data_IF_608154053082
#
_entry.id   IF_608154053082
#
_cell.length_a   1.000
_cell.length_b   1.000
_cell.length_c   1.000
_cell.angle_alpha   90.00
_cell.angle_beta   90.00
_cell.angle_gamma   90.00
#
_symmetry.space_group_name_H-M   'P 1'
#
loop_
_entity.id
_entity.type
_entity.pdbx_description
1 polymer ?
#
# COMPACT_ATOMS: atom_id res chain seq x y z
N UNK A 1 -3.84 3.98 35.31
CA UNK A 1 -3.14 3.10 34.60
C UNK A 1 -3.68 3.45 33.05
N UNK A 2 -2.71 3.33 32.14
CA UNK A 2 -3.03 3.90 31.19
C UNK A 2 -3.42 2.03 30.42
N UNK A 3 -4.48 1.81 30.10
CA UNK A 3 -4.84 0.88 29.34
C UNK A 3 -4.02 0.06 28.67
N UNK A 4 -3.92 -1.14 28.53
CA UNK A 4 -2.69 -1.78 28.42
C UNK A 4 -3.50 -2.14 26.68
N UNK A 5 -2.49 -1.71 25.84
CA UNK A 5 -2.55 -1.83 24.12
C UNK A 5 -3.56 -2.89 24.08
N UNK A 6 -3.97 -2.84 22.61
CA UNK A 6 -4.39 -4.27 22.32
C UNK A 6 -3.87 -5.13 21.48
N UNK A 7 -4.03 -6.15 21.22
CA UNK A 7 -2.99 -7.43 20.48
C UNK A 7 -2.49 -6.83 19.28
N UNK A 8 -3.96 -6.38 18.45
CA UNK A 8 -4.27 -6.11 17.11
C UNK A 8 -5.19 -5.22 16.89
N UNK A 9 -4.61 -4.07 16.41
CA UNK A 9 -5.34 -2.90 15.49
C UNK A 9 -5.91 -3.56 14.04
N UNK A 10 -7.48 -3.37 14.03
CA UNK A 10 -7.97 -3.26 12.69
C UNK A 10 -8.28 -2.34 11.70
N UNK A 11 -7.33 -2.18 10.73
CA UNK A 11 -8.02 -0.53 10.32
C UNK A 11 -9.25 -1.07 8.62
N UNK A 12 -9.84 -0.59 8.58
CA UNK A 12 -10.96 -0.74 6.98
C UNK A 12 -11.39 0.21 6.14
N UNK A 13 -10.46 0.48 5.56
CA UNK A 13 -11.02 1.54 4.33
C UNK A 13 -12.71 1.58 4.33
N UNK A 14 -13.58 2.78 4.63
CA UNK A 14 -14.83 2.07 3.92
C UNK A 14 -15.41 3.63 2.65
N UNK A 15 -15.66 3.03 1.97
CA UNK A 15 -16.50 3.76 0.58
C UNK A 15 -17.67 3.42 0.37
N UNK A 16 -18.87 4.41 0.79
CA UNK A 16 -20.14 3.04 0.34
C UNK A 16 -20.47 2.17 0.03
N UNK A 17 -20.09 1.50 1.50
CA UNK A 17 -20.37 0.31 2.04
C UNK A 17 -21.19 0.04 3.11
N UNK A 18 -22.16 1.00 3.20
CA UNK A 18 -23.25 0.89 4.88
C UNK A 18 -23.92 -0.40 5.14
N UNK A 19 -24.06 -1.21 4.05
CA UNK A 19 -24.82 -2.42 4.26
C UNK A 19 -24.13 -3.69 4.49
N UNK A 20 -22.55 -3.41 4.08
CA UNK A 20 -21.68 -4.81 4.74
C UNK A 20 -20.98 -4.33 5.92
N UNK A 21 -21.03 -3.04 6.35
CA UNK A 21 -20.54 -2.65 7.99
C UNK A 21 -21.14 -3.87 8.99
N UNK A 22 -22.18 -4.00 9.17
CA UNK A 22 -22.59 -4.70 10.29
C UNK A 22 -22.70 -6.27 10.38
N UNK A 23 -22.47 -6.45 8.98
CA UNK A 23 -21.94 -8.54 9.16
C UNK A 23 -20.39 -8.32 9.47
N UNK A 24 -19.54 -7.28 8.85
CA UNK A 24 -18.27 -7.31 8.90
C UNK A 24 -18.08 -7.29 10.75
N UNK A 25 -18.64 -6.14 11.07
CA UNK A 25 -18.29 -6.27 12.80
C UNK A 25 -18.69 -7.41 13.32
N UNK A 26 -19.75 -8.36 13.01
CA UNK A 26 -20.02 -9.32 13.55
C UNK A 26 -19.47 -10.29 13.67
N UNK A 27 -18.30 -10.48 12.62
CA UNK A 27 -17.40 -11.44 11.98
C UNK A 27 -15.92 -11.02 12.44
N UNK A 28 -16.17 -10.06 12.69
CA UNK A 28 -14.98 -9.25 13.44
C UNK A 28 -14.75 -10.06 15.25
N UNK A 29 -16.27 -9.17 15.32
CA UNK A 29 -16.40 -9.92 17.02
C UNK A 29 -15.74 -11.14 17.27
N UNK A 30 -16.91 -12.12 16.14
CA UNK A 30 -16.58 -13.75 16.47
C UNK A 30 -15.23 -14.34 16.53
N UNK A 31 -14.69 -13.85 15.23
CA UNK A 31 -13.25 -14.16 15.19
C UNK A 31 -12.41 -13.91 16.17
N UNK A 32 -12.25 -12.53 16.73
CA UNK A 32 -11.56 -12.22 17.60
C UNK A 32 -11.63 -12.82 19.18
N UNK A 33 -13.26 -13.11 18.88
CA UNK A 33 -12.95 -13.54 20.93
C UNK A 33 -13.12 -15.06 20.65
N UNK A 34 -13.34 -16.01 19.27
CA UNK A 34 -12.90 -17.40 19.51
C UNK A 34 -11.00 -17.15 19.34
N UNK A 35 -10.34 -16.45 19.21
CA UNK A 35 -8.96 -16.15 19.20
C UNK A 35 -8.50 -15.89 20.61
N UNK A 36 -9.64 -15.41 21.17
CA UNK A 36 -9.23 -14.42 22.88
C UNK A 36 -8.55 -13.10 22.81
N UNK A 37 -8.52 -13.04 21.56
CA UNK A 37 -7.40 -11.47 20.91
C UNK A 37 -7.90 -10.11 21.76
N UNK A 38 -7.75 -9.25 22.61
CA UNK A 38 -7.75 -8.16 22.75
C UNK A 38 -7.40 -7.55 21.27
N UNK A 39 -8.88 -6.78 21.09
CA UNK A 39 -8.10 -5.72 19.66
C UNK A 39 -9.39 -4.30 19.53
N UNK A 40 -9.07 -3.91 18.62
CA UNK A 40 -9.81 -2.22 18.29
C UNK A 40 -9.99 -2.38 16.86
N UNK A 41 -10.84 -1.55 16.09
CA UNK A 41 -11.10 -1.37 15.02
C UNK A 41 -11.55 -0.11 14.94
N UNK A 42 -10.56 0.77 13.33
CA UNK A 42 -10.69 1.59 12.85
C UNK A 42 -11.14 1.57 11.71
N UNK A 43 -12.85 2.28 11.69
CA UNK A 43 -13.36 2.03 10.12
C UNK A 43 -13.27 3.80 9.83
N UNK A 44 -12.23 3.50 8.77
CA UNK A 44 -11.85 4.85 7.98
C UNK A 44 -12.86 5.04 6.90
N UNK A 45 -13.82 6.27 6.99
CA UNK A 45 -14.65 6.82 5.78
C UNK A 45 -14.21 7.67 4.94
N UNK A 46 -14.08 7.53 3.71
CA UNK A 46 -13.35 7.75 2.70
C UNK A 46 -14.29 8.95 1.97
N UNK A 47 -15.11 9.71 2.86
CA UNK A 47 -16.12 10.51 2.31
C UNK A 47 -17.17 9.98 1.22
N UNK A 48 -17.94 8.43 1.89
CA UNK A 48 -18.89 8.19 1.80
C UNK A 48 -20.18 8.94 1.60
N UNK A 49 -21.05 8.74 0.33
CA UNK A 49 -22.28 9.63 0.60
C UNK A 49 -23.40 8.82 0.83
N UNK A 50 -23.47 7.34 0.92
CA UNK A 50 -24.13 6.70 1.51
C UNK A 50 -24.61 6.74 2.70
N UNK A 51 -25.26 6.00 3.96
CA UNK A 51 -25.38 5.71 5.02
C UNK A 51 -24.10 5.14 5.94
N UNK A 52 -22.83 4.96 5.50
CA UNK A 52 -21.90 4.31 5.96
C UNK A 52 -21.30 5.21 7.24
N UNK A 53 -21.24 6.41 7.40
CA UNK A 53 -20.96 7.29 8.57
C UNK A 53 -22.02 6.80 9.90
N UNK A 54 -23.20 7.01 9.73
CA UNK A 54 -23.86 6.98 10.83
C UNK A 54 -24.45 5.12 10.93
N UNK A 55 -23.70 4.16 9.89
CA UNK A 55 -23.64 2.79 10.72
C UNK A 55 -22.32 2.59 11.31
N UNK A 56 -21.08 3.17 11.33
CA UNK A 56 -20.03 3.61 11.84
C UNK A 56 -19.89 3.96 13.42
N UNK A 57 -20.84 5.29 13.48
CA UNK A 57 -21.18 5.62 14.65
C UNK A 57 -21.66 4.79 15.51
N UNK A 58 -23.22 4.11 14.97
CA UNK A 58 -23.90 3.26 15.76
C UNK A 58 -22.92 1.64 15.86
N UNK A 59 -22.06 1.55 15.02
CA UNK A 59 -21.23 0.40 16.17
C UNK A 59 -20.28 0.52 16.99
N UNK A 60 -20.00 2.23 17.11
CA UNK A 60 -18.76 2.48 17.97
C UNK A 60 -19.99 2.67 19.28
N UNK A 61 -21.11 3.50 18.96
CA UNK A 61 -22.05 3.40 20.45
C UNK A 61 -22.48 2.07 21.00
N UNK A 62 -22.21 1.12 19.94
CA UNK A 62 -22.75 -0.66 20.54
C UNK A 62 -21.85 -1.29 21.31
N UNK A 63 -20.27 -0.80 20.80
CA UNK A 63 -19.23 -1.34 21.25
C UNK A 63 -18.15 -0.38 20.90
N UNK A 64 -17.23 -0.41 22.12
CA UNK A 64 -16.21 0.55 22.59
C UNK A 64 -14.96 0.36 21.23
N UNK A 65 -14.77 -1.04 21.50
CA UNK A 65 -13.68 -1.22 20.48
C UNK A 65 -13.64 -0.62 19.02
N UNK A 66 -14.96 -0.49 18.84
CA UNK A 66 -15.13 -0.14 17.33
C UNK A 66 -14.94 1.72 17.29
N UNK A 67 -13.27 2.38 16.32
CA UNK A 67 -13.88 3.56 16.25
C UNK A 67 -13.69 3.78 14.97
N UNK A 68 -13.86 4.86 14.31
CA UNK A 68 -14.72 5.67 13.03
C UNK A 68 -13.47 6.85 12.94
N UNK A 69 -13.30 6.91 11.73
CA UNK A 69 -12.53 8.67 11.12
C UNK A 69 -13.08 8.53 9.83
N UNK A 70 -13.61 10.17 10.03
CA UNK A 70 -14.78 10.71 8.82
C UNK A 70 -13.96 11.80 7.69
N UNK A 71 -13.72 11.58 6.42
CA UNK A 71 -12.62 12.28 5.73
C UNK A 71 -13.85 13.69 5.20
N UNK A 72 -13.63 14.86 4.61
CA UNK A 72 -14.72 15.57 3.99
C UNK A 72 -15.00 15.20 2.91
N UNK A 73 -13.93 14.67 2.26
CA UNK A 73 -13.86 13.95 0.79
C UNK A 73 -13.34 12.42 0.37
N UNK A 74 -13.42 11.81 -0.93
CA UNK A 74 -12.91 10.64 -0.98
C UNK A 74 -11.29 11.36 -1.44
N UNK A 75 -10.17 10.45 -0.98
CA UNK A 75 -9.06 10.60 -0.92
C UNK A 75 -8.22 9.64 -1.49
N UNK A 76 -8.54 8.62 -1.13
CA UNK A 76 -8.41 7.13 -2.04
C UNK A 76 -8.56 6.12 -0.57
N UNK A 77 -8.04 5.05 -0.69
CA UNK A 77 -7.88 3.73 -0.24
C UNK A 77 -6.26 3.55 0.50
N UNK A 78 -5.70 4.54 -0.28
CA UNK A 78 -3.82 4.79 0.81
C UNK A 78 -4.19 5.76 2.29
N UNK A 79 -4.84 6.57 1.65
CA UNK A 79 -4.67 7.93 2.96
C UNK A 79 -5.72 7.69 3.66
N UNK A 80 -7.21 6.68 3.45
CA UNK A 80 -8.03 5.79 4.52
C UNK A 80 -6.69 4.72 5.15
N UNK A 81 -6.18 4.45 4.77
CA UNK A 81 -4.57 3.36 5.61
C UNK A 81 -4.18 4.06 6.43
N UNK A 82 -3.25 5.55 5.50
CA UNK A 82 -2.74 5.83 6.70
C UNK A 82 -3.19 6.45 7.89
N UNK A 83 -4.41 7.09 7.66
CA UNK A 83 -5.31 7.64 8.31
C UNK A 83 -5.41 6.47 10.13
N UNK A 84 -6.08 5.37 9.33
CA UNK A 84 -5.80 4.34 9.96
C UNK A 84 -5.21 3.53 11.25
N UNK A 85 -3.58 3.58 10.77
CA UNK A 85 -2.33 3.25 10.78
C UNK A 85 -1.49 4.04 11.98
N UNK A 86 -2.09 5.56 11.73
CA UNK A 86 -1.45 6.69 12.69
C UNK A 86 -2.07 6.59 13.99
N UNK A 87 -3.27 5.66 14.36
CA UNK A 87 -3.93 5.60 15.35
C UNK A 87 -4.17 4.28 15.73
N UNK A 88 -3.92 3.17 15.30
CA UNK A 88 -3.38 1.81 15.23
C UNK A 88 -2.57 1.70 17.01
N UNK A 89 -3.01 1.38 17.58
CA UNK A 89 -2.59 1.34 19.24
C UNK A 89 -2.05 -0.17 19.38
N UNK A 90 -2.77 -1.18 18.72
CA UNK A 90 -1.98 -2.45 19.05
C UNK A 90 -0.44 -2.80 18.67
N UNK A 91 0.08 -3.97 19.10
CA UNK A 91 1.35 -4.32 18.81
C UNK A 91 1.43 -4.80 17.23
N UNK A 92 0.10 -5.94 16.69
CA UNK A 92 0.05 -5.52 15.58
C UNK A 92 -1.14 -4.84 15.20
N UNK A 93 -1.10 -4.61 13.58
CA UNK A 93 -2.28 -3.72 12.96
C UNK A 93 -2.64 -4.89 11.45
N UNK A 94 -3.65 -5.32 11.55
CA UNK A 94 -4.31 -5.53 10.02
C UNK A 94 -4.92 -4.99 9.17
N UNK A 95 -5.30 -4.90 8.03
CA UNK A 95 -5.93 -4.32 7.00
C UNK A 95 -7.05 -5.24 6.41
N UNK A 96 -7.99 -4.85 6.29
CA UNK A 96 -9.05 -5.77 5.93
C UNK A 96 -10.60 -4.67 4.83
N UNK A 97 -10.21 -4.99 3.41
CA UNK A 97 -11.66 -4.46 2.77
C UNK A 97 -13.20 -4.75 3.28
N UNK A 98 -13.88 -3.75 3.38
CA UNK A 98 -14.91 -3.45 4.12
C UNK A 98 -16.58 -4.08 3.54
N UNK A 99 -15.61 -5.01 2.17
CA UNK A 99 -17.08 -5.85 1.04
C UNK A 99 -17.66 -7.50 1.42
N UNK A 100 -16.96 -7.68 2.08
CA UNK A 100 -16.65 -9.25 3.27
C UNK A 100 -16.29 -10.21 2.03
N UNK A 101 -15.41 -9.56 1.13
CA UNK A 101 -14.61 -10.59 0.49
C UNK A 101 -13.45 -11.22 1.05
N UNK A 102 -12.86 -10.42 2.17
CA UNK A 102 -12.02 -11.28 2.95
C UNK A 102 -12.75 -11.80 4.34
N UNK A 103 -11.85 -12.81 4.45
CA UNK A 103 -12.88 -13.65 6.19
C UNK A 103 -12.07 -12.99 7.40
N UNK A 104 -11.99 -11.85 8.23
CA UNK A 104 -11.49 -11.84 9.58
C UNK A 104 -11.34 -13.05 10.43
N UNK A 105 -11.69 -14.55 10.41
CA UNK A 105 -11.13 -15.56 11.02
C UNK A 105 -9.89 -15.69 10.51
N UNK A 106 -8.98 -15.39 9.19
CA UNK A 106 -7.52 -15.42 9.06
C UNK A 106 -6.69 -14.98 9.50
N UNK A 107 -7.49 -13.47 10.58
CA UNK A 107 -6.39 -12.81 11.28
C UNK A 107 -5.70 -13.53 12.43
N UNK A 108 -6.61 -14.28 12.98
CA UNK A 108 -5.32 -14.69 14.40
C UNK A 108 -4.52 -15.66 13.64
N UNK A 109 -4.64 -16.58 12.85
CA UNK A 109 -2.98 -17.04 12.01
C UNK A 109 -2.09 -16.24 11.82
N UNK A 110 -2.67 -14.93 10.53
CA UNK A 110 -1.82 -13.88 10.82
C UNK A 110 -0.93 -13.78 11.83
N UNK A 111 -1.60 -12.84 13.28
CA UNK A 111 -1.02 -12.43 13.83
C UNK A 111 0.10 -13.83 14.67
N UNK A 112 -0.04 -14.72 14.54
CA UNK A 112 0.46 -15.99 15.07
C UNK A 112 1.47 -16.02 14.61
N UNK A 113 1.96 -15.83 12.98
CA UNK A 113 2.95 -15.85 12.23
C UNK A 113 3.88 -14.67 12.24
N UNK A 114 3.62 -13.65 12.94
CA UNK A 114 3.89 -11.72 13.28
C UNK A 114 4.89 -12.56 14.22
N UNK A 115 3.96 -13.29 15.22
CA UNK A 115 4.54 -13.63 16.92
C UNK A 115 5.73 -14.60 16.43
N UNK A 116 5.78 -15.20 15.28
CA UNK A 116 6.60 -16.16 15.51
C UNK A 116 8.25 -15.62 14.26
N UNK A 117 7.31 -14.42 14.22
CA UNK A 117 8.94 -13.48 13.90
C UNK A 117 8.52 -12.93 12.54
N UNK A 118 7.38 -12.81 11.75
CA UNK A 118 7.12 -12.10 10.60
C UNK A 118 7.38 -10.70 10.95
N UNK A 119 7.46 -10.17 9.54
CA UNK A 119 7.45 -8.47 9.60
C UNK A 119 6.27 -8.20 9.28
N UNK A 120 5.50 -8.94 8.25
CA UNK A 120 4.14 -8.85 7.25
C UNK A 120 3.70 -10.14 6.88
N UNK A 121 2.59 -10.45 7.01
CA UNK A 121 1.54 -11.59 6.29
C UNK A 121 0.77 -11.44 5.57
N UNK A 122 0.67 -11.78 4.36
CA UNK A 122 -0.15 -11.16 2.92
C UNK A 122 -0.78 -12.37 3.18
N UNK A 123 -2.31 -12.16 3.06
CA UNK A 123 -3.53 -12.65 2.29
C UNK A 123 -2.92 -13.43 0.87
N UNK A 124 -2.76 -14.15 0.56
CA UNK A 124 -3.40 -15.01 -0.83
C UNK A 124 -4.78 -15.79 -1.18
N UNK A 125 -5.23 -15.08 -2.04
CA UNK A 125 -6.48 -15.92 -2.72
C UNK A 125 -6.36 -16.84 -3.74
N UNK A 126 -5.37 -17.95 -3.11
CA UNK A 126 -5.49 -18.75 -4.25
C UNK A 126 -6.52 -19.57 -5.27
N UNK A 127 -7.77 -19.55 -4.85
CA UNK A 127 -9.24 -19.50 -5.43
C UNK A 127 -9.83 -18.51 -5.83
N UNK A 128 -9.52 -17.80 -6.56
CA UNK A 128 -10.43 -16.90 -7.27
C UNK A 128 -11.07 -16.90 -8.10
N UNK A 129 -12.49 -16.58 -7.35
CA UNK A 129 -14.02 -16.89 -8.21
C UNK A 129 -14.00 -14.97 -9.47
N UNK A 130 -13.09 -14.96 -9.91
CA UNK A 130 -13.08 -13.86 -10.37
C UNK A 130 -12.98 -13.84 -11.85
N UNK A 131 -13.52 -13.53 -13.30
CA UNK A 131 -13.49 -13.41 -14.43
C UNK A 131 -12.19 -13.86 -15.05
N UNK A 132 -11.76 -14.47 -15.98
CA UNK A 132 -10.67 -14.91 -16.98
C UNK A 132 -10.13 -13.69 -17.04
N UNK A 133 -10.95 -12.48 -17.68
CA UNK A 133 -10.46 -11.01 -18.32
C UNK A 133 -9.41 -10.05 -17.07
N UNK A 134 -10.03 -10.73 -15.60
CA UNK A 134 -9.25 -9.77 -14.47
C UNK A 134 -8.09 -10.41 -14.07
N UNK A 135 -7.90 -11.74 -14.60
CA UNK A 135 -6.74 -13.01 -14.05
C UNK A 135 -5.23 -13.00 -14.54
N UNK A 136 -5.49 -12.64 -15.68
CA UNK A 136 -4.52 -12.38 -17.40
C UNK A 136 -3.67 -11.12 -16.38
N UNK A 137 -4.28 -10.03 -16.86
CA UNK A 137 -3.68 -8.58 -16.19
C UNK A 137 -2.73 -8.61 -15.23
N UNK A 138 -3.50 -9.43 -13.73
CA UNK A 138 -3.26 -9.29 -12.17
C UNK A 138 -1.90 -10.41 -12.34
N UNK A 139 -1.68 -11.56 -13.06
CA UNK A 139 -1.04 -12.65 -13.18
C UNK A 139 0.53 -11.99 -13.85
N UNK A 140 0.02 -10.95 -14.38
CA UNK A 140 1.10 -10.37 -14.99
C UNK A 140 1.95 -9.52 -14.25
N UNK A 141 1.01 -8.76 -13.60
CA UNK A 141 1.68 -7.45 -12.45
C UNK A 141 2.22 -8.06 -11.49
N UNK A 142 1.56 -9.02 -11.11
CA UNK A 142 2.78 -9.91 -9.63
C UNK A 142 3.38 -10.54 -10.21
N UNK A 143 3.79 -10.74 -11.74
CA UNK A 143 4.98 -11.41 -11.75
C UNK A 143 6.29 -10.41 -11.95
N UNK A 144 6.04 -9.46 -12.33
CA UNK A 144 6.86 -8.09 -12.82
C UNK A 144 6.99 -7.58 -11.34
N UNK A 145 6.16 -7.35 -10.02
CA UNK A 145 6.83 -6.78 -9.10
C UNK A 145 7.46 -8.11 -8.27
N UNK A 146 6.98 -9.30 -8.20
CA UNK A 146 8.00 -9.90 -7.59
C UNK A 146 9.14 -10.38 -8.25
N UNK A 147 9.56 -9.94 -9.71
CA UNK A 147 11.14 -10.01 -10.62
C UNK A 147 11.84 -8.54 -9.73
N UNK A 148 11.07 -7.66 -9.69
CA UNK A 148 11.56 -6.47 -9.66
C UNK A 148 11.98 -6.37 -8.37
N UNK A 149 10.95 -6.87 -7.33
CA UNK A 149 11.04 -6.61 -5.29
C UNK A 149 11.58 -7.88 -5.40
N UNK A 150 12.01 -8.75 -5.73
CA UNK A 150 12.26 -9.87 -5.17
C UNK A 150 11.86 -10.43 -3.97
N UNK A 151 10.40 -10.25 -3.94
CA UNK A 151 9.37 -11.08 -2.74
C UNK A 151 8.64 -11.50 -3.46
N UNK A 152 8.65 -12.57 -2.77
CA UNK A 152 8.02 -14.12 -3.19
C UNK A 152 6.84 -13.82 -3.12
N UNK A 153 5.71 -13.10 -3.23
CA UNK A 153 4.33 -13.03 -3.01
C UNK A 153 3.51 -13.37 -4.29
N UNK A 154 2.84 -14.21 -3.91
CA UNK A 154 1.77 -14.54 -5.58
C UNK A 154 0.93 -13.65 -5.51
N UNK A 155 0.02 -13.20 -4.80
CA UNK A 155 -0.42 -11.90 -4.79
C UNK A 155 -0.23 -10.70 -4.08
N UNK A 156 -0.06 -9.50 -4.69
CA UNK A 156 0.49 -8.56 -4.04
C UNK A 156 -0.57 -7.37 -3.54
N UNK A 157 -1.88 -7.32 -4.17
CA UNK A 157 -3.06 -7.00 -4.21
C UNK A 157 -4.24 -7.25 -3.43
N UNK A 158 -3.81 -8.72 -2.63
CA UNK A 158 -4.99 -8.69 -1.16
C UNK A 158 -5.04 -7.33 -0.50
N UNK A 159 -6.39 -7.21 0.27
CA UNK A 159 -6.71 -6.55 1.00
C UNK A 159 -6.82 -6.92 2.48
N UNK A 160 -6.47 -8.21 2.69
CA UNK A 160 -6.53 -8.56 4.28
C UNK A 160 -4.35 -8.63 4.34
N UNK A 161 -3.97 -7.89 4.74
CA UNK A 161 -2.42 -8.31 5.41
C UNK A 161 -2.17 -8.08 6.64
N UNK A 162 -1.78 -8.32 7.63
CA UNK A 162 -1.09 -8.39 8.82
C UNK A 162 0.58 -7.69 8.93
N UNK A 163 0.43 -6.90 10.02
CA UNK A 163 1.84 -6.22 10.28
C UNK A 163 2.25 -5.91 11.67
N UNK A 164 3.80 -6.24 12.15
CA UNK A 164 4.40 -5.75 12.95
C UNK A 164 3.79 -4.07 13.62
N UNK A 165 3.52 -3.84 14.64
CA UNK A 165 3.28 -2.16 14.66
C UNK A 165 4.34 -1.30 13.86
N UNK A 166 5.71 -1.50 14.35
CA UNK A 166 6.79 -0.52 13.74
C UNK A 166 6.66 -0.50 12.30
N UNK A 167 6.22 -1.60 11.53
CA UNK A 167 6.21 -1.57 9.84
C UNK A 167 5.53 -0.61 9.09
N UNK A 168 4.18 -0.34 10.07
CA UNK A 168 3.12 0.50 9.37
C UNK A 168 3.69 1.98 9.83
N UNK A 169 4.60 2.14 11.07
CA UNK A 169 5.01 3.37 11.57
C UNK A 169 6.15 3.56 11.03
N UNK A 170 6.69 2.86 10.06
CA UNK A 170 7.71 3.56 9.13
C UNK A 170 7.67 4.01 7.79
N UNK A 171 6.39 2.99 7.41
CA UNK A 171 6.09 3.05 5.76
C UNK A 171 5.33 4.14 5.54
N UNK A 172 5.12 5.12 4.75
CA UNK A 172 4.31 5.88 4.36
C UNK A 172 3.78 5.78 2.75
N UNK A 173 2.30 5.20 3.45
CA UNK A 173 1.33 5.29 2.31
C UNK A 173 0.62 5.88 1.85
N UNK A 174 0.99 6.19 0.25
CA UNK A 174 -0.28 7.48 -0.33
C UNK A 174 -0.66 7.14 -1.99
N UNK A 175 -1.13 7.82 -2.16
CA UNK A 175 -1.53 7.16 -3.62
C UNK A 175 -2.07 5.99 -3.89
N UNK A 176 -1.45 5.71 -4.99
CA UNK A 176 -1.87 4.08 -5.36
C UNK A 176 -0.97 3.03 -4.58
N UNK A 177 -0.29 3.65 -3.42
CA UNK A 177 0.93 2.54 -3.00
C UNK A 177 0.45 1.50 -1.72
N UNK A 178 -1.13 1.68 -1.43
CA UNK A 178 -1.15 0.92 -0.64
C UNK A 178 -1.48 -0.79 -1.02
N UNK A 179 -1.19 -1.32 -2.19
CA UNK A 179 -1.00 -2.66 -3.24
C UNK A 179 0.69 -2.69 -2.58
N UNK A 180 1.36 -1.77 -3.03
CA UNK A 180 3.07 -1.78 -2.70
C UNK A 180 3.78 -1.91 -1.14
N UNK A 181 2.58 -1.92 -0.09
CA UNK A 181 3.21 -1.96 1.13
C UNK A 181 4.13 -2.85 1.61
N UNK A 182 4.42 -4.75 1.48
CA UNK A 182 5.03 -5.12 0.96
C UNK A 182 6.40 -4.84 0.28
N UNK A 183 6.61 -4.21 -0.31
CA UNK A 183 7.83 -3.44 -0.74
C UNK A 183 8.71 -2.05 -0.31
N UNK A 184 7.16 -1.52 0.38
CA UNK A 184 7.80 -0.18 1.02
C UNK A 184 8.76 -0.54 1.91
N UNK A 185 7.75 -1.72 3.18
CA UNK A 185 7.91 -2.36 4.26
C UNK A 185 9.61 -3.12 4.01
N UNK A 186 9.70 -3.41 2.36
CA UNK A 186 11.03 -4.38 2.47
C UNK A 186 12.08 -3.15 2.78
N UNK A 187 12.19 -2.02 2.10
CA UNK A 187 12.70 -1.01 1.93
C UNK A 187 13.33 -0.53 2.95
N UNK A 188 12.39 -0.12 4.18
CA UNK A 188 12.48 -0.11 5.21
C UNK A 188 13.37 -0.67 6.11
N UNK A 189 13.76 -2.10 5.66
CA UNK A 189 14.50 -3.16 5.90
C UNK A 189 13.81 -4.75 6.92
N UNK A 190 12.82 -4.42 6.35
CA UNK A 190 11.77 -5.52 7.05
C UNK A 190 11.36 -6.75 5.68
N UNK A 191 11.80 -7.62 5.96
CA UNK A 191 12.39 -8.42 5.38
C UNK A 191 11.92 -10.11 5.58
N UNK A 192 11.43 -10.31 6.30
CA UNK A 192 10.78 -11.38 6.98
C UNK A 192 8.91 -11.21 6.70
N UNK A 193 8.69 -11.11 5.42
CA UNK A 193 7.46 -11.18 4.29
C UNK A 193 6.94 -12.57 4.31
N UNK A 194 5.95 -12.67 4.42
CA UNK A 194 5.33 -14.23 4.19
C UNK A 194 3.87 -14.21 3.49
N UNK A 195 3.55 -15.19 3.34
CA UNK A 195 2.25 -15.49 2.12
C UNK A 195 1.49 -16.33 3.13
N UNK A 196 0.01 -15.95 3.96
CA UNK A 196 -1.29 -17.31 4.13
C UNK A 196 -1.79 -16.79 3.05
N UNK A 197 -2.17 -18.52 3.02
CA UNK A 197 -3.33 -18.67 2.04
C UNK A 197 -5.03 -18.88 2.47
N UNK A 198 -5.72 -17.69 2.04
CA UNK A 198 -6.80 -16.82 2.90
C UNK A 198 -8.03 -17.16 2.14
N UNK A 199 -9.34 -17.63 2.64
CA UNK A 199 -10.52 -17.89 1.85
C UNK A 199 -11.14 -16.49 1.22
N UNK A 200 -11.34 -16.61 -0.05
CA UNK A 200 -12.08 -15.42 -0.48
C UNK A 200 -13.62 -15.85 -1.15
N UNK A 201 -14.29 -15.02 -0.65
CA UNK A 201 -15.96 -14.96 -0.89
C UNK A 201 -16.37 -14.23 -2.10
N UNK A 202 -17.66 -14.78 -2.63
CA UNK A 202 -17.99 -14.03 -3.69
C UNK A 202 -18.32 -12.61 -2.83
N UNK A 203 -18.71 -11.30 -3.41
CA UNK A 203 -19.12 -10.23 -3.30
C UNK A 203 -20.60 -10.15 -2.84
N UNK A 204 -20.69 -9.64 -1.89
CA UNK A 204 -22.49 -10.00 -1.23
C UNK A 204 -23.07 -8.38 -2.15
N UNK A 205 -22.62 -6.93 -1.91
CA UNK A 205 -22.90 -6.22 -1.94
C UNK A 205 -22.54 -5.31 -2.68
N UNK A 206 -23.29 -4.25 -3.43
CA UNK A 206 -22.17 -3.44 -4.33
C UNK A 206 -22.24 -3.83 -6.30
N UNK A 207 -22.15 -2.96 -6.65
CA UNK A 207 -21.50 -3.52 -8.17
C UNK A 207 -20.08 -2.70 -8.66
N UNK A 208 -19.86 -3.37 -9.42
CA UNK A 208 -18.49 -3.46 -9.59
C UNK A 208 -17.95 -2.41 -10.66
N UNK A 209 -17.44 -1.48 -10.27
CA UNK A 209 -17.38 -0.24 -11.26
C UNK A 209 -15.72 -0.12 -11.69
N UNK A 210 -16.05 -1.00 -13.22
CA UNK A 210 -15.02 -1.47 -13.88
C UNK A 210 -15.11 -0.81 -15.18
N UNK A 211 -14.03 -0.33 -16.02
CA UNK A 211 -13.64 0.02 -17.32
C UNK A 211 -12.74 0.13 -17.99
N UNK A 212 -12.06 0.15 -19.07
CA UNK A 212 -10.91 -0.03 -20.04
C UNK A 212 -9.91 0.79 -19.45
N UNK A 213 -10.71 1.84 -19.23
CA UNK A 213 -9.18 2.91 -17.95
C UNK A 213 -8.11 1.81 -17.02
N UNK A 214 -8.80 0.63 -16.41
CA UNK A 214 -8.09 0.25 -15.48
C UNK A 214 -6.72 -0.30 -15.93
N UNK A 215 -6.69 -0.86 -17.77
CA UNK A 215 -5.60 -1.21 -18.02
C UNK A 215 -4.53 -0.22 -18.21
N UNK A 216 -4.57 0.47 -18.36
CA UNK A 216 -3.73 1.91 -18.91
C UNK A 216 -3.64 2.09 -17.40
N UNK A 217 -4.15 2.76 -16.49
CA UNK A 217 -3.95 2.65 -14.65
C UNK A 217 -3.57 1.86 -14.27
N UNK A 218 -3.30 0.32 -14.62
CA UNK A 218 -2.39 -0.89 -14.29
C UNK A 218 -1.11 -0.33 -15.10
N UNK A 219 -0.80 -0.32 -16.10
CA UNK A 219 0.47 0.02 -16.51
C UNK A 219 1.36 0.55 -16.11
N UNK A 220 0.17 2.18 -15.88
CA UNK A 220 1.18 3.05 -15.63
C UNK A 220 1.47 3.01 -14.29
N UNK A 221 0.77 2.14 -13.14
CA UNK A 221 0.78 2.02 -11.94
C UNK A 221 2.31 0.88 -12.00
N UNK A 222 2.40 -0.38 -12.76
CA UNK A 222 3.51 -0.69 -12.77
C UNK A 222 4.64 0.04 -13.62
N UNK A 223 4.52 0.54 -14.14
CA UNK A 223 5.87 1.94 -14.60
C UNK A 223 6.27 2.95 -13.04
N UNK A 224 5.06 3.35 -12.57
CA UNK A 224 5.43 4.13 -11.54
C UNK A 224 6.23 3.00 -10.28
N UNK A 225 5.57 1.67 -9.98
CA UNK A 225 6.39 1.30 -9.15
C UNK A 225 7.31 0.62 -9.60
N UNK A 226 7.96 0.38 -11.13
CA UNK A 226 9.08 0.23 -11.27
C UNK A 226 9.86 1.29 -10.91
N UNK A 227 9.81 2.59 -11.03
CA UNK A 227 10.19 4.15 -10.74
C UNK A 227 10.65 4.34 -9.66
N UNK A 228 9.60 3.59 -8.80
CA UNK A 228 9.46 3.77 -7.16
C UNK A 228 10.87 2.81 -6.58
N UNK A 229 10.62 1.59 -7.18
CA UNK A 229 11.16 0.62 -6.74
C UNK A 229 13.08 0.48 -6.91
N UNK A 230 13.06 1.09 -7.96
CA UNK A 230 14.68 0.93 -8.12
C UNK A 230 15.03 2.61 -8.31
N UNK A 231 14.20 3.53 -8.48
CA UNK A 231 15.23 5.54 -9.02
C UNK A 231 14.71 6.14 -8.33
N UNK A 232 13.23 5.87 -7.39
CA UNK A 232 12.76 7.20 -6.67
C UNK A 232 13.70 7.42 -5.51
N UNK A 233 14.75 6.67 -4.96
CA UNK A 233 15.42 7.59 -3.96
C UNK A 233 16.71 8.52 -4.43
N UNK A 234 17.00 8.13 -5.60
CA UNK A 234 18.25 8.82 -6.84
C UNK A 234 17.90 8.51 -8.21
N UNK A 235 16.85 9.37 -8.61
CA UNK A 235 16.36 9.58 -10.15
C UNK A 235 16.87 9.61 -10.75
N UNK A 236 18.83 10.82 -10.22
CA UNK A 236 19.67 11.20 -10.92
C UNK A 236 20.17 9.88 -11.89
N UNK A 237 20.46 8.94 -11.15
CA UNK A 237 21.08 7.39 -11.39
C UNK A 237 20.42 6.95 -12.85
N UNK A 238 19.20 7.14 -13.14
CA UNK A 238 18.73 6.73 -13.75
C UNK A 238 18.44 7.50 -15.43
N UNK A 239 17.70 8.71 -14.74
CA UNK A 239 17.82 9.75 -16.15
C UNK A 239 18.89 10.29 -16.46
N UNK A 240 19.86 10.76 -15.20
CA UNK A 240 21.37 10.84 -15.83
C UNK A 240 22.02 10.18 -16.53
N UNK A 241 22.42 8.79 -15.96
CA UNK A 241 23.33 7.75 -16.89
C UNK A 241 22.09 7.99 -18.16
N UNK A 242 20.63 7.55 -18.54
CA UNK A 242 20.18 7.87 -19.92
C UNK A 242 20.36 8.93 -20.45
N UNK A 243 20.68 9.99 -19.94
CA UNK A 243 21.00 11.11 -20.28
C UNK A 243 22.38 11.21 -20.86
N UNK A 244 23.33 11.14 -20.38
CA UNK A 244 24.97 11.12 -20.48
C UNK A 244 24.89 10.19 -22.15
N UNK A 245 24.32 8.86 -21.95
CA UNK A 245 24.59 7.80 -22.92
C UNK A 245 23.82 8.26 -24.10
N UNK A 246 22.82 9.20 -23.74
CA UNK A 246 21.90 9.69 -25.20
C UNK A 246 22.81 11.01 -26.12
N UNK A 247 23.30 11.88 -24.82
CA UNK A 247 24.58 13.24 -25.15
C UNK A 247 25.88 12.48 -25.60
N UNK A 248 26.15 11.45 -25.27
CA UNK A 248 27.80 11.27 -26.28
C UNK A 248 27.10 10.20 -27.25
N UNK A 249 26.33 9.45 -27.50
CA UNK A 249 26.02 8.97 -28.82
C UNK A 249 25.60 9.84 -29.32
N UNK A 250 24.78 10.94 -29.89
CA UNK A 250 24.61 11.97 -30.36
C UNK A 250 25.97 12.84 -30.53
N UNK A 251 26.62 13.14 -29.46
CA UNK A 251 27.87 14.06 -29.68
C UNK A 251 28.78 12.89 -30.91
N UNK A 252 29.06 11.73 -30.70
CA UNK A 252 29.71 11.20 -31.34
C UNK A 252 28.91 10.79 -32.83
N UNK A 253 27.87 11.03 -33.10
CA UNK A 253 27.36 10.94 -34.33
C UNK A 253 27.78 12.45 -34.79
N UNK A 254 27.68 13.82 -34.51
CA UNK A 254 28.15 14.49 -35.57
C UNK A 254 29.20 14.78 -35.41
N UNK A 255 30.33 14.31 -34.47
CA UNK A 255 31.84 14.28 -34.55
C UNK A 255 32.22 13.69 -35.53
N UNK A 256 31.41 12.25 -36.28
CA UNK A 256 31.81 11.32 -37.12
C UNK A 256 31.32 12.45 -38.26
N UNK A 257 29.84 12.77 -38.62
CA UNK A 257 30.10 13.30 -39.62
C UNK A 257 30.02 14.67 -39.85
N UNK A 258 31.04 14.99 -38.87
CA UNK A 258 32.18 16.33 -38.97
C UNK A 258 33.16 15.60 -39.99
N UNK A 259 33.78 15.12 -39.11
CA UNK A 259 34.79 14.34 -39.88
C UNK A 259 34.50 13.99 -41.45
N UNK A 260 33.78 13.53 -41.74
CA UNK A 260 33.37 12.63 -43.17
C UNK A 260 33.07 13.81 -44.11
N UNK A 261 32.98 14.94 -43.22
CA UNK A 261 32.72 16.30 -44.07
C UNK A 261 33.96 16.98 -44.50
N UNK A 262 34.65 16.79 -43.67
CA UNK A 262 36.24 17.71 -43.44
C UNK A 262 37.01 16.95 -44.40
N UNK A 263 37.02 15.41 -44.31
CA UNK A 263 38.21 14.59 -44.66
C UNK A 263 37.77 14.06 -46.05
N UNK A 264 36.67 13.86 -46.34
CA UNK A 264 36.11 13.28 -47.69
C UNK A 264 35.18 14.08 -48.48
N UNK A 265 35.35 15.58 -48.02
CA UNK A 265 34.00 16.43 -48.56
C UNK A 265 32.07 16.15 -48.84
N UNK A 266 31.96 15.16 -48.33
CA UNK A 266 30.69 14.58 -48.81
C UNK A 266 29.87 16.01 -47.77
N UNK A 267 28.74 15.96 -48.56
CA UNK A 267 27.33 16.73 -47.82
C UNK A 267 26.92 16.61 -46.97
N UNK A 268 26.35 17.37 -46.11
CA UNK A 268 25.51 16.99 -44.79
C UNK A 268 24.10 17.30 -44.78
N UNK A 269 23.86 18.06 -45.51
CA UNK A 269 22.33 18.54 -46.50
C UNK A 269 21.16 17.79 -45.74
N UNK A 270 21.16 16.14 -46.43
CA UNK A 270 20.27 15.38 -46.68
C UNK A 270 20.63 14.20 -45.83
N UNK A 271 21.29 14.24 -44.75
CA UNK A 271 21.22 13.11 -44.08
C UNK A 271 20.64 13.12 -42.63
N UNK A 272 19.19 12.21 -42.63
CA UNK A 272 18.28 11.73 -41.10
C UNK A 272 18.90 11.51 -40.19
N UNK A 273 20.40 11.13 -40.29
CA UNK A 273 21.47 10.98 -39.33
C UNK A 273 21.83 12.01 -38.75
N UNK A 274 21.64 13.56 -39.04
CA UNK A 274 22.72 14.77 -38.39
C UNK A 274 21.62 15.16 -37.60
N UNK A 275 19.90 14.96 -37.95
CA UNK A 275 18.86 15.58 -37.07
C UNK A 275 18.14 14.75 -36.12
N UNK A 276 18.96 13.47 -36.37
CA UNK A 276 19.10 12.23 -35.15
C UNK A 276 19.54 12.31 -34.15
N UNK A 277 21.41 12.71 -34.78
CA UNK A 277 22.20 13.34 -33.31
C UNK A 277 22.22 14.15 -32.60
N UNK A 278 21.33 15.20 -33.44
CA UNK A 278 21.23 16.20 -32.39
C UNK A 278 20.16 16.29 -31.88
N UNK A 279 19.11 15.28 -32.00
CA UNK A 279 17.71 15.12 -31.20
C UNK A 279 18.57 14.20 -30.29
N UNK A 280 19.41 13.50 -30.08
CA UNK A 280 19.62 12.58 -28.87
C UNK A 280 20.93 13.19 -28.35
N UNK A 281 21.12 14.45 -28.21
CA UNK A 281 22.02 15.47 -27.55
C UNK A 281 20.83 16.37 -26.80
N UNK A 282 20.01 17.19 -27.10
CA UNK A 282 18.85 17.39 -27.14
C UNK A 282 18.15 16.79 -25.49
N UNK A 283 17.57 15.45 -26.09
CA UNK A 283 16.99 14.80 -25.39
C UNK A 283 17.85 14.55 -24.31
N UNK A 284 19.00 14.10 -24.49
CA UNK A 284 20.60 13.48 -23.37
C UNK A 284 20.72 14.66 -22.61
N UNK A 285 20.48 15.56 -22.70
CA UNK A 285 20.69 17.60 -21.82
C UNK A 285 19.07 17.53 -21.52
N UNK A 286 18.06 16.98 -21.91
CA UNK A 286 16.54 17.18 -20.80
C UNK A 286 16.66 15.86 -20.40
N UNK A 287 17.02 14.84 -20.39
CA UNK A 287 16.62 13.78 -19.15
C UNK A 287 17.91 13.57 -18.23
N UNK A 288 19.08 14.51 -18.33
CA UNK A 288 19.84 14.66 -17.56
C UNK A 288 19.62 15.56 -16.36
N UNK A 289 18.98 16.87 -17.03
CA UNK A 289 18.28 18.00 -16.43
C UNK A 289 16.85 17.63 -15.23
N UNK A 290 16.53 16.33 -15.94
CA UNK A 290 14.98 15.91 -15.44
C UNK A 290 15.34 15.10 -14.25
N UNK A 291 16.82 14.33 -14.54
CA UNK A 291 17.34 13.74 -13.41
C UNK A 291 18.07 14.44 -12.06
N UNK A 292 18.37 15.66 -12.39
CA UNK A 292 18.87 16.49 -11.34
C UNK A 292 17.39 17.41 -10.65
N UNK A 293 16.15 18.01 -11.85
CA UNK A 293 15.00 18.21 -11.15
C UNK A 293 14.50 17.44 -9.79
N UNK A 294 14.20 15.86 -10.54
CA UNK A 294 13.73 15.06 -9.38
C UNK A 294 14.44 14.65 -7.99
N UNK A 295 15.84 14.41 -8.40
CA UNK A 295 16.69 14.51 -7.26
C UNK A 295 16.34 15.73 -5.82
N UNK A 296 16.21 17.00 -6.38
CA UNK A 296 15.69 18.18 -5.96
C UNK A 296 14.65 17.87 -5.25
N UNK A 297 13.48 16.91 -6.14
CA UNK A 297 11.75 17.20 -5.25
C UNK A 297 11.97 16.27 -4.65
N UNK A 298 12.21 14.81 -4.68
CA UNK A 298 12.03 13.88 -3.87
C UNK A 298 12.59 14.18 -2.59
N UNK A 299 13.60 15.00 -2.29
CA UNK A 299 14.25 14.82 -1.12
C UNK A 299 13.40 15.97 -0.31
N UNK A 300 13.12 16.71 -0.21
CA UNK A 300 11.48 17.79 0.80
C UNK A 300 10.27 17.11 0.64
N UNK A 301 9.91 16.19 -0.54
CA UNK A 301 8.57 15.82 -0.16
C UNK A 301 8.52 14.55 0.59
N UNK A 302 9.28 13.87 0.45
CA UNK A 302 9.72 12.78 1.61
C UNK A 302 9.40 13.30 3.30
N UNK A 303 9.55 14.73 3.29
CA UNK A 303 9.32 15.12 4.96
C UNK A 303 7.89 15.40 4.95
N UNK A 304 7.50 15.93 3.85
CA UNK A 304 6.22 16.88 3.85
C UNK A 304 5.12 15.63 3.80
N UNK A 305 4.38 16.09 5.21
CA UNK A 305 3.39 15.19 5.30
C UNK A 305 2.26 15.49 4.51
N UNK A 306 1.47 14.64 3.88
CA UNK A 306 0.17 15.29 3.54
C UNK A 306 -1.03 15.34 4.55
N UNK A 307 -1.34 16.60 4.55
CA UNK A 307 -2.18 16.63 5.26
C UNK A 307 -3.62 16.32 4.72
N UNK A 308 -4.27 14.98 5.97
CA UNK A 308 -5.06 14.81 5.59
C UNK A 308 -6.56 15.55 6.73
N UNK A 309 -7.28 15.84 5.94
CA UNK A 309 -8.17 16.87 6.18
C UNK A 309 -9.58 15.82 7.17
N UNK A 310 -9.58 15.90 8.35
CA UNK A 310 -10.65 15.05 9.11
C UNK A 310 -11.35 15.82 9.38
N UNK A 311 -12.74 15.12 9.12
CA UNK A 311 -13.80 16.12 9.10
C UNK A 311 -14.46 15.77 10.28
N UNK A 312 -14.52 14.84 11.24
CA UNK A 312 -14.81 13.95 12.38
C UNK A 312 -13.63 12.34 12.50
N UNK A 313 -13.91 12.08 14.13
CA UNK A 313 -13.21 11.16 14.54
C UNK A 313 -14.37 10.73 15.64
N UNK A 314 -13.82 9.16 16.06
CA UNK A 314 -14.88 8.39 16.84
C UNK A 314 -13.58 7.37 17.57
N UNK A 315 -12.65 7.64 18.44
CA UNK A 315 -11.93 7.06 18.74
C UNK A 315 -12.35 5.73 19.66
N UNK A 316 -11.91 4.45 19.61
CA UNK A 316 -12.61 3.64 20.56
C UNK A 316 -11.73 3.39 21.44
N UNK A 317 -12.76 3.36 22.47
CA UNK A 317 -12.16 3.80 23.93
C UNK A 317 -11.51 2.17 24.38
N UNK A 318 -10.31 2.20 25.40
CA UNK A 318 -9.52 1.33 25.65
C UNK A 318 -10.18 0.37 26.84
N UNK A 319 -10.63 -0.85 26.11
CA UNK A 319 -11.06 -1.43 27.50
C UNK A 319 -10.16 -2.41 27.94
N UNK A 320 -10.08 -1.96 29.59
CA UNK A 320 -9.19 -2.36 30.76
C UNK A 320 -9.55 -3.55 30.65
N UNK A 321 -7.88 -4.47 30.57
CA UNK A 321 -8.23 -6.26 31.11
C UNK A 321 -9.27 -6.49 32.49
N UNK A 322 -9.86 -7.31 32.32
CA UNK A 322 -10.67 -7.68 33.11
C UNK A 322 -9.52 -7.60 34.45
N UNK A 323 -9.73 -7.94 35.31
CA UNK A 323 -8.71 -7.89 36.84
C UNK A 323 -8.50 -9.80 36.80
N UNK A 324 -7.81 -9.95 36.62
CA UNK A 324 -7.11 -11.40 36.90
C UNK A 324 -7.67 -11.75 38.80
N UNK A 325 -8.15 -12.06 38.78
CA UNK A 325 -9.11 -12.37 40.43
C UNK A 325 -7.64 -12.85 41.42
N UNK A 326 -7.17 -11.98 42.16
CA UNK A 326 -6.37 -12.31 43.12
C UNK A 326 -6.31 -13.73 43.61
N UNK A 327 -5.34 -14.73 43.76
CA UNK A 327 -5.32 -16.00 44.19
C UNK A 327 -5.43 -15.75 46.10
N UNK A 328 -6.28 -16.50 46.44
CA UNK A 328 -6.70 -16.84 47.61
C UNK A 328 -5.71 -16.46 48.44
N UNK A 329 -5.47 -15.71 49.29
CA UNK A 329 -4.41 -15.79 50.41
C UNK A 329 -4.21 -16.84 51.36
N UNK A 330 -3.24 -17.43 51.17
CA UNK A 330 -2.42 -18.87 51.94
C UNK A 330 -3.20 -18.73 53.46
N UNK A 331 -3.67 -19.74 54.17
CA UNK A 331 -3.99 -19.60 55.88
C UNK A 331 -2.32 -19.61 56.17
N UNK A 332 -2.46 -18.44 57.32
CA UNK A 332 -1.31 -18.55 58.01
C UNK A 332 -0.91 -19.64 59.13
N UNK A 333 0.33 -20.25 59.08
CA UNK A 333 -0.10 -21.12 59.98
C UNK A 333 0.10 -20.80 62.09
N UNK A 334 -0.28 -21.36 63.00
CA UNK A 334 -1.23 -21.24 64.04
C UNK A 334 0.62 -20.98 64.64
#
# INVERSE_FOLDING_TARGET
MAPAAPDLSIVVPVYNEAESLPELADRIRAAMGAAGLAFEVWLVDDGSTDGSWATIEALGAADARFGGVRFRRNYGKSEALAAGFARARGRCVATLDADLQDDPAELPEMVARLDAGADLVSGWKRKRNDPWEKRLPSKFFNRVTRWMSGIRLHDFNSGIKAYRAEVVRSVRVYGELHRYIPLLAKWEGYTRIEEQVVRHHARKYGTTKFGLERYLRGFLDLLTVVFLTRFARRPMVFFGGLGTLGFLSGLGILTWLTVEKLAFGHPLGDRPLLLFGVMLILLGAQSFLAGLLGEMVVRPEMESRARIDVSEELAPEAVAPEPVGRPAAAPQPA
#
